data_IF_622208441239
#
_entry.id   IF_622208441239
#
_cell.length_a   1.000
_cell.length_b   1.000
_cell.length_c   1.000
_cell.angle_alpha   90.00
_cell.angle_beta   90.00
_cell.angle_gamma   90.00
#
_symmetry.space_group_name_H-M   'P 1'
#
loop_
_entity.id
_entity.type
_entity.pdbx_description
1 polymer ?
#
# COMPACT_ATOMS: atom_id res chain seq x y z
N UNK A 1 -13.79 -1.93 -8.02
CA UNK A 1 -13.10 -3.17 -6.92
C UNK A 1 -14.09 -3.15 -6.24
N UNK A 2 -15.68 -2.87 -5.55
CA UNK A 2 -16.38 -3.27 -4.95
C UNK A 2 -17.26 -4.51 -5.81
N UNK A 3 -17.39 -4.30 -7.01
CA UNK A 3 -17.93 -5.30 -8.00
C UNK A 3 -17.15 -6.46 -8.04
N UNK A 4 -16.13 -6.49 -8.43
CA UNK A 4 -15.06 -7.49 -8.25
C UNK A 4 -15.34 -8.29 -6.45
N UNK A 5 -15.10 -7.51 -5.58
CA UNK A 5 -15.75 -8.08 -4.09
C UNK A 5 -17.05 -8.97 -3.97
N UNK A 6 -17.94 -8.56 -4.64
CA UNK A 6 -19.06 -8.94 -4.54
C UNK A 6 -18.96 -9.90 -5.29
N UNK A 7 -18.51 -10.04 -7.14
CA UNK A 7 -18.23 -11.48 -7.56
C UNK A 7 -17.42 -12.72 -6.67
N UNK A 8 -16.48 -12.30 -5.96
CA UNK A 8 -15.99 -13.33 -4.84
C UNK A 8 -16.35 -13.72 -3.70
N UNK A 9 -17.17 -12.89 -3.35
CA UNK A 9 -18.25 -13.39 -2.27
C UNK A 9 -19.41 -14.20 -2.94
N UNK A 10 -19.77 -13.70 -3.82
CA UNK A 10 -21.03 -14.77 -4.62
C UNK A 10 -20.27 -16.28 -4.51
N UNK A 11 -18.88 -16.14 -5.15
CA UNK A 11 -18.11 -17.67 -5.26
C UNK A 11 -18.09 -18.14 -4.31
N UNK A 12 -17.79 -17.77 -3.04
CA UNK A 12 -17.34 -18.19 -1.80
C UNK A 12 -18.46 -19.03 -1.24
N UNK A 13 -19.72 -18.00 -1.20
CA UNK A 13 -21.18 -18.35 -0.82
C UNK A 13 -21.93 -19.67 -1.64
N UNK A 14 -21.48 -19.67 -2.60
CA UNK A 14 -21.48 -20.93 -3.83
C UNK A 14 -20.61 -22.08 -3.95
N UNK A 15 -19.90 -22.01 -3.57
CA UNK A 15 -18.67 -23.28 -3.86
C UNK A 15 -18.14 -23.47 -2.27
N UNK A 16 -18.58 -22.87 -1.33
CA UNK A 16 -17.18 -22.63 -0.11
C UNK A 16 -16.48 -22.54 0.28
N UNK A 17 -15.37 -21.84 -0.76
CA UNK A 17 -14.19 -21.61 -0.79
C UNK A 17 -13.88 -19.73 -0.47
N UNK A 18 -13.06 -19.76 0.56
CA UNK A 18 -12.55 -18.71 1.32
C UNK A 18 -11.95 -17.99 0.92
N UNK A 19 -12.29 -16.40 0.69
CA UNK A 19 -11.60 -15.28 0.12
C UNK A 19 -10.83 -14.58 1.29
N UNK A 20 -9.46 -14.50 0.54
CA UNK A 20 -8.65 -13.60 1.38
C UNK A 20 -8.19 -12.15 0.46
N UNK A 21 -8.07 -11.24 1.20
CA UNK A 21 -7.67 -10.08 0.44
C UNK A 21 -5.91 -9.24 1.56
N UNK A 22 -5.42 -8.69 0.58
CA UNK A 22 -4.52 -7.76 0.62
C UNK A 22 -4.26 -6.68 0.46
N UNK A 23 -3.81 -5.85 1.11
CA UNK A 23 -3.62 -4.76 0.96
C UNK A 23 -2.42 -4.16 -0.54
N UNK A 24 -3.39 -3.64 -1.57
CA UNK A 24 -2.26 -3.01 -2.79
C UNK A 24 -0.94 -2.72 -2.44
N UNK A 25 -0.59 -2.19 -1.60
CA UNK A 25 0.53 -1.35 -0.98
C UNK A 25 1.70 -2.61 -0.49
N UNK A 26 0.97 -3.38 0.36
CA UNK A 26 1.71 -4.29 0.55
C UNK A 26 2.23 -5.24 -0.99
N UNK A 27 1.17 -5.33 -1.69
CA UNK A 27 1.54 -5.98 -2.88
C UNK A 27 2.51 -5.70 -3.73
N UNK A 28 2.53 -4.85 -3.68
CA UNK A 28 4.05 -3.76 -4.43
C UNK A 28 5.16 -3.95 -3.66
N UNK A 29 4.92 -3.80 -2.23
CA UNK A 29 6.46 -4.06 -1.28
C UNK A 29 6.92 -5.52 -1.55
N UNK A 30 6.41 -6.43 -1.66
CA UNK A 30 6.19 -7.70 -0.67
C UNK A 30 7.60 -8.41 -0.89
N UNK A 31 7.31 -8.31 -2.52
CA UNK A 31 9.07 -9.04 -3.10
C UNK A 31 9.97 -8.17 -2.81
N UNK A 32 10.23 -7.40 -1.74
CA UNK A 32 11.47 -6.51 -1.85
C UNK A 32 11.33 -6.34 -0.17
N UNK A 33 10.59 -7.04 0.70
CA UNK A 33 10.65 -6.44 1.83
C UNK A 33 11.89 -7.45 2.88
N UNK A 34 12.85 -8.07 2.10
CA UNK A 34 14.11 -8.85 2.99
C UNK A 34 14.75 -7.93 2.16
N UNK A 35 14.89 -6.51 1.92
CA UNK A 35 16.13 -5.83 1.38
C UNK A 35 16.75 -4.84 2.59
N UNK A 36 17.73 -5.32 2.92
CA UNK A 36 18.46 -4.20 4.10
C UNK A 36 18.61 -2.80 4.11
N UNK A 37 17.73 -2.16 3.21
CA UNK A 37 17.60 -0.63 3.49
C UNK A 37 15.89 -0.78 3.46
N UNK A 38 15.34 0.72 3.89
CA UNK A 38 13.73 0.36 4.07
C UNK A 38 13.27 0.57 2.41
N UNK A 39 11.97 -0.24 2.32
CA UNK A 39 11.73 0.10 1.02
C UNK A 39 9.95 0.80 1.52
N UNK A 40 9.86 2.04 0.64
CA UNK A 40 8.78 2.94 0.33
C UNK A 40 7.79 2.04 -0.98
N UNK A 41 6.64 2.07 -0.28
CA UNK A 41 5.88 2.31 -1.37
C UNK A 41 5.30 3.45 -2.04
N UNK A 42 5.03 3.83 -3.48
CA UNK A 42 4.42 4.54 -3.32
C UNK A 42 3.62 4.81 -5.14
N UNK A 43 1.92 4.97 -4.41
CA UNK A 43 1.03 5.01 -6.03
C UNK A 43 0.71 6.40 -5.54
N UNK A 44 0.52 6.89 -6.84
CA UNK A 44 -0.05 8.49 -7.22
C UNK A 44 -1.40 8.56 -6.33
N UNK A 45 -1.73 9.35 -5.32
CA UNK A 45 -3.36 9.45 -4.76
C UNK A 45 -3.53 10.97 -5.30
N UNK A 46 -2.95 11.53 -6.62
CA UNK A 46 -3.10 12.79 -7.25
C UNK A 46 -3.28 13.74 -6.00
N UNK A 47 -3.14 14.88 -6.72
CA UNK A 47 -3.21 16.69 -5.95
C UNK A 47 -2.15 16.46 -5.18
N UNK A 48 -0.72 16.41 -5.91
CA UNK A 48 0.37 15.70 -4.73
C UNK A 48 0.45 14.94 -3.96
N UNK A 49 -0.28 13.90 -3.72
CA UNK A 49 -0.01 12.98 -2.45
C UNK A 49 0.01 11.85 -3.00
N UNK A 50 0.51 10.76 -2.10
CA UNK A 50 0.40 9.46 -2.76
C UNK A 50 0.53 8.33 -1.79
N UNK A 51 -0.86 7.45 -1.46
CA UNK A 51 -0.40 6.68 -1.00
C UNK A 51 0.49 5.72 -0.69
N UNK A 52 1.12 5.87 0.55
CA UNK A 52 2.39 5.30 0.51
C UNK A 52 2.51 4.28 2.21
N UNK A 53 3.96 3.10 2.26
CA UNK A 53 4.14 2.37 3.29
C UNK A 53 5.47 2.21 3.39
N UNK A 54 5.61 2.02 4.15
CA UNK A 54 7.57 2.02 4.44
C UNK A 54 7.87 0.92 5.57
N UNK A 55 8.74 -0.20 4.68
CA UNK A 55 9.14 -1.45 6.10
C UNK A 55 10.27 -1.89 5.98
N UNK A 56 10.76 -2.37 6.97
CA UNK A 56 12.09 -2.64 6.79
C UNK A 56 12.55 -3.82 7.48
N UNK A 57 13.10 -4.93 6.58
CA UNK A 57 13.00 -6.53 7.07
C UNK A 57 11.57 -6.81 7.61
N UNK A 58 10.68 -6.43 6.71
CA UNK A 58 9.20 -7.07 6.81
C UNK A 58 8.28 -6.39 8.07
N UNK A 59 9.24 -5.63 8.18
CA UNK A 59 8.41 -4.70 9.38
C UNK A 59 7.48 -3.68 9.41
N UNK A 60 6.54 -3.31 9.15
CA UNK A 60 5.90 -1.81 8.80
C UNK A 60 6.81 -0.79 9.85
N UNK A 61 6.99 0.10 9.17
CA UNK A 61 7.40 1.33 9.96
C UNK A 61 6.86 2.77 10.07
N UNK A 62 6.34 3.03 8.57
CA UNK A 62 5.08 4.03 8.29
C UNK A 62 4.06 3.01 8.13
N UNK A 63 2.97 3.08 8.15
CA UNK A 63 1.72 2.30 8.40
C UNK A 63 1.18 2.81 6.87
N UNK A 64 0.28 2.06 5.74
CA UNK A 64 -0.98 2.92 5.19
C UNK A 64 -1.23 3.57 4.79
N UNK A 65 -1.38 4.80 4.43
CA UNK A 65 -1.78 6.57 4.59
C UNK A 65 -1.28 6.85 3.06
N UNK A 66 -2.80 8.27 3.06
CA UNK A 66 -2.44 9.12 2.36
C UNK A 66 -2.19 9.80 2.99
N UNK A 67 -0.62 10.63 2.11
CA UNK A 67 0.58 11.27 2.60
C UNK A 67 0.85 12.94 1.06
N UNK A 68 0.51 13.62 1.95
CA UNK A 68 1.15 15.14 1.03
C UNK A 68 2.88 14.64 1.34
N UNK A 69 3.19 14.43 -0.36
CA UNK A 69 5.03 14.81 -0.35
C UNK A 69 5.63 14.93 0.51
N UNK A 70 5.54 16.29 1.40
CA UNK A 70 6.39 17.13 2.47
C UNK A 70 6.18 16.29 3.61
N UNK A 71 4.99 15.84 4.03
CA UNK A 71 4.59 14.85 5.36
C UNK A 71 5.42 13.62 5.55
N UNK A 72 5.32 12.74 4.11
CA UNK A 72 5.72 11.48 3.96
C UNK A 72 7.25 11.89 3.84
N UNK A 73 7.79 12.96 3.45
CA UNK A 73 9.45 13.31 3.50
C UNK A 73 9.74 13.30 4.59
N UNK A 74 9.29 14.59 5.94
CA UNK A 74 9.77 14.72 6.99
C UNK A 74 9.11 13.26 8.09
N UNK A 75 8.88 12.25 7.74
CA UNK A 75 8.66 11.01 8.33
C UNK A 75 10.27 10.10 7.48
N UNK A 76 10.36 10.22 6.22
CA UNK A 76 11.36 9.48 5.75
C UNK A 76 12.74 9.75 6.68
N UNK A 77 13.20 11.30 7.02
CA UNK A 77 14.20 12.58 7.42
C UNK A 77 14.38 11.39 8.58
N UNK A 78 13.36 11.02 9.64
CA UNK A 78 13.30 10.45 11.02
C UNK A 78 13.93 8.80 11.00
N UNK A 79 13.83 8.12 9.75
CA UNK A 79 14.01 6.64 9.52
C UNK A 79 15.40 7.41 9.72
N UNK A 80 16.49 6.09 10.89
CA UNK A 80 17.95 5.93 10.48
C UNK A 80 18.36 5.01 9.39
N UNK A 81 18.17 5.88 8.14
CA UNK A 81 18.97 5.18 7.25
C UNK A 81 19.04 5.98 6.06
N UNK A 82 20.16 6.28 5.48
CA UNK A 82 20.63 7.00 4.48
C UNK A 82 20.30 6.74 2.68
N UNK A 83 19.73 5.44 2.68
CA UNK A 83 19.49 5.16 1.52
C UNK A 83 17.84 4.50 1.74
N UNK A 84 17.23 4.69 0.41
CA UNK A 84 15.92 4.07 0.54
C UNK A 84 15.38 3.57 -0.69
N UNK A 85 15.10 2.10 -0.64
CA UNK A 85 14.77 1.55 -2.34
C UNK A 85 12.89 2.36 -1.91
N UNK A 86 12.37 2.21 -3.42
CA UNK A 86 11.58 2.81 -3.58
C UNK A 86 10.80 1.70 -4.65
N UNK A 87 9.50 1.01 -4.26
CA UNK A 87 8.58 0.51 -5.25
C UNK A 87 7.28 1.16 -5.03
N UNK A 88 6.11 0.41 -6.08
CA UNK A 88 5.18 0.60 -6.55
C UNK A 88 4.93 1.57 -8.00
N UNK A 89 3.70 1.73 -8.31
CA UNK A 89 3.43 2.05 -9.67
C UNK A 89 4.46 3.38 -9.85
N UNK A 90 4.25 4.60 -9.03
CA UNK A 90 4.67 5.71 -9.20
C UNK A 90 5.70 5.85 -8.53
N UNK A 91 6.68 4.91 -8.36
CA UNK A 91 7.94 5.05 -7.65
C UNK A 91 8.55 5.94 -8.00
N UNK A 92 8.83 6.20 -9.78
CA UNK A 92 9.94 7.32 -10.38
C UNK A 92 9.06 8.92 -10.13
N UNK A 93 7.83 8.86 -9.79
CA UNK A 93 7.46 10.39 -9.66
C UNK A 93 7.35 10.30 -8.56
N UNK A 94 7.22 9.94 -7.49
CA UNK A 94 7.66 10.02 -6.09
C UNK A 94 8.94 10.02 -5.96
N UNK A 95 9.95 9.74 -6.61
CA UNK A 95 11.25 9.98 -6.10
C UNK A 95 11.84 11.29 -6.51
N UNK A 96 11.04 11.80 -8.08
CA UNK A 96 11.34 13.21 -8.60
C UNK A 96 10.65 14.29 -7.52
N UNK A 97 9.42 14.40 -7.05
CA UNK A 97 9.01 15.09 -6.05
C UNK A 97 9.74 15.03 -5.04
N UNK A 98 10.47 14.52 -4.42
CA UNK A 98 10.93 14.00 -2.89
C UNK A 98 12.67 14.78 -3.55
N UNK A 99 12.98 14.90 -4.64
CA UNK A 99 14.18 15.32 -5.09
C UNK A 99 13.81 17.11 -5.12
N UNK A 100 12.72 17.25 -5.86
CA UNK A 100 12.09 18.37 -5.68
C UNK A 100 12.10 19.58 -4.71
N UNK A 101 11.68 18.91 -3.35
CA UNK A 101 11.82 19.37 -2.02
C UNK A 101 13.10 19.27 -1.05
N UNK A 102 14.16 19.22 -2.34
CA UNK A 102 15.40 18.96 -1.91
C UNK A 102 16.05 17.64 -0.35
N UNK A 103 15.32 16.52 -0.79
CA UNK A 103 15.85 15.02 -0.12
C UNK A 103 17.00 14.60 -0.38
N UNK A 104 17.58 14.85 0.67
CA UNK A 104 19.09 14.36 0.74
C UNK A 104 19.59 13.18 0.88
N UNK A 105 18.93 12.26 1.21
CA UNK A 105 19.04 10.25 1.25
C UNK A 105 18.81 9.69 -0.17
N UNK A 106 19.40 8.82 -0.29
CA UNK A 106 19.49 8.22 -1.70
C UNK A 106 18.26 7.38 -1.91
N UNK A 107 18.03 7.78 -2.80
CA UNK A 107 16.84 7.06 -3.53
C UNK A 107 16.97 6.03 -4.87
N UNK A 108 16.39 4.89 -4.70
CA UNK A 108 16.51 4.13 -5.82
C UNK A 108 15.37 3.35 -6.20
N UNK A 109 15.02 3.08 -7.48
CA UNK A 109 14.31 2.28 -7.87
C UNK A 109 14.86 1.15 -8.53
N UNK A 110 13.33 0.20 -9.20
CA UNK A 110 14.11 -0.62 -10.36
C UNK A 110 13.46 -0.20 -11.46
N UNK A 111 13.93 -0.63 -12.29
CA UNK A 111 13.07 -0.12 -13.92
C UNK A 111 12.29 -1.73 -14.50
N UNK A 112 12.12 -2.86 -14.04
CA UNK A 112 10.89 -3.56 -13.51
C UNK A 112 10.07 -3.32 -12.46
N UNK A 113 8.84 -3.51 -13.25
CA UNK A 113 7.33 -3.65 -12.65
C UNK A 113 7.48 -4.69 -11.65
N UNK A 114 7.36 -4.83 -10.56
CA UNK A 114 7.47 -6.61 -9.85
C UNK A 114 5.68 -7.06 -10.74
N UNK A 115 5.43 -8.35 -10.23
CA UNK A 115 4.28 -8.91 -10.61
C UNK A 115 3.42 -8.79 -9.30
N UNK A 116 2.67 -7.65 -9.17
CA UNK A 116 1.51 -7.76 -7.60
C UNK A 116 1.00 -8.85 -8.06
N UNK A 117 0.30 -9.41 -8.87
CA UNK A 117 -0.34 -10.55 -9.19
C UNK A 117 -0.17 -11.83 -8.07
N UNK A 118 1.87 -12.12 -8.82
CA UNK A 118 2.55 -13.16 -8.35
C UNK A 118 2.41 -13.13 -6.88
N UNK A 119 2.58 -11.91 -6.25
CA UNK A 119 2.97 -11.26 -4.80
C UNK A 119 1.36 -11.20 -4.11
N UNK A 120 0.55 -10.97 -4.67
CA UNK A 120 -0.78 -11.49 -4.48
C UNK A 120 -1.39 -12.69 -4.08
N UNK A 121 -0.54 -13.85 -4.54
CA UNK A 121 -0.75 -15.69 -4.74
C UNK A 121 0.05 -15.66 -3.24
N UNK A 122 1.46 -15.25 -3.37
CA UNK A 122 2.38 -15.36 -2.13
C UNK A 122 1.89 -15.18 -1.29
N UNK A 123 1.36 -14.03 -0.91
CA UNK A 123 0.77 -13.23 0.62
C UNK A 123 -0.59 -14.13 1.10
N UNK A 124 -1.24 -14.46 -0.13
CA UNK A 124 -2.43 -15.53 0.44
C UNK A 124 -2.29 -16.90 0.53
N UNK A 125 -0.69 -17.39 -0.11
CA UNK A 125 -0.16 -18.92 0.59
C UNK A 125 0.38 -18.83 1.86
N UNK A 126 0.86 -17.41 2.32
CA UNK A 126 1.25 -17.57 3.62
C UNK A 126 0.44 -16.66 4.70
N UNK A 127 -0.85 -16.64 4.53
CA UNK A 127 -1.99 -16.24 5.16
C UNK A 127 -2.53 -17.30 5.72
N UNK A 128 -2.77 -18.39 4.44
CA UNK A 128 -3.34 -19.96 4.51
C UNK A 128 -2.29 -20.57 5.72
N UNK A 129 -1.03 -20.48 5.66
CA UNK A 129 -0.34 -21.21 6.00
C UNK A 129 0.28 -20.73 7.72
N UNK A 130 -0.28 -19.40 7.56
CA UNK A 130 -0.36 -18.80 9.03
C UNK A 130 -1.67 -18.85 10.21
N UNK A 131 -2.51 -19.48 9.02
CA UNK A 131 -3.79 -19.63 9.59
C UNK A 131 -4.41 -18.46 9.93
N UNK A 132 -4.27 -17.27 9.08
CA UNK A 132 -4.96 -15.98 8.96
C UNK A 132 -6.55 -16.31 8.56
N UNK A 133 -7.51 -15.66 9.55
CA UNK A 133 -8.73 -16.23 9.22
C UNK A 133 -9.26 -15.53 7.72
N UNK A 134 -10.10 -15.77 6.82
CA UNK A 134 -10.37 -15.32 5.54
C UNK A 134 -11.26 -13.78 6.18
N UNK A 135 -11.72 -13.52 4.86
CA UNK A 135 -12.56 -12.76 5.19
C UNK A 135 -13.83 -12.81 5.56
N UNK A 136 -14.32 -12.35 6.34
CA UNK A 136 -16.14 -12.62 7.18
C UNK A 136 -17.25 -11.72 6.26
N UNK A 137 -18.40 -12.51 6.30
CA UNK A 137 -19.41 -12.05 5.90
C UNK A 137 -19.15 -10.52 6.26
N UNK A 138 -19.93 -9.93 4.93
CA UNK A 138 -20.06 -8.19 4.83
C UNK A 138 -18.57 -7.27 4.86
N UNK A 139 -17.55 -8.49 5.01
CA UNK A 139 -16.25 -7.60 4.85
C UNK A 139 -16.15 -6.92 3.14
N UNK A 140 -15.34 -6.14 3.11
CA UNK A 140 -15.26 -5.73 1.92
C UNK A 140 -13.83 -4.87 1.36
N UNK A 141 -13.45 -4.41 -0.06
CA UNK A 141 -12.44 -3.37 0.23
C UNK A 141 -12.26 -2.26 1.32
N UNK A 142 -10.88 -2.16 1.93
CA UNK A 142 -10.55 -0.84 2.38
C UNK A 142 -9.54 -0.18 1.86
N UNK A 143 -10.51 1.15 1.88
CA UNK A 143 -10.06 2.36 1.15
C UNK A 143 -9.02 3.01 2.29
N UNK A 144 -7.84 3.44 1.92
CA UNK A 144 -7.18 4.23 2.35
C UNK A 144 -7.62 5.93 2.73
N UNK A 145 -7.83 6.53 1.55
CA UNK A 145 -9.12 7.60 1.53
C UNK A 145 -10.30 7.33 1.43
N UNK A 146 -11.14 7.96 2.67
CA UNK A 146 -12.52 8.25 2.23
C UNK A 146 -13.12 8.49 0.78
N UNK A 147 -14.51 8.59 0.36
CA UNK A 147 -14.79 8.96 -0.75
C UNK A 147 -14.99 10.44 -1.14
N UNK A 148 -15.02 11.09 -2.07
CA UNK A 148 -15.49 12.65 -1.82
C UNK A 148 -16.65 12.59 -1.11
N UNK A 149 -17.36 12.10 -1.67
CA UNK A 149 -18.76 11.89 -0.98
C UNK A 149 -19.02 11.60 0.82
N UNK A 150 -18.08 10.44 1.15
CA UNK A 150 -18.42 10.11 2.59
C UNK A 150 -17.70 11.79 3.16
N UNK A 151 -16.55 12.10 3.02
CA UNK A 151 -16.13 13.11 3.14
C UNK A 151 -16.76 14.36 2.98
N UNK A 152 -18.00 14.47 2.47
CA UNK A 152 -19.01 15.60 2.14
C UNK A 152 -20.06 15.17 3.32
N UNK A 153 -20.14 13.91 3.85
CA UNK A 153 -21.41 13.17 4.33
C UNK A 153 -20.49 14.04 5.67
N UNK A 154 -19.25 13.46 6.09
CA UNK A 154 -18.97 13.78 7.41
C UNK A 154 -19.01 15.68 7.58
N UNK A 155 -18.33 16.23 7.28
CA UNK A 155 -18.64 17.76 7.54
C UNK A 155 -19.73 18.05 7.70
N UNK A 156 -21.24 17.59 6.36
CA UNK A 156 -22.48 18.04 7.08
C UNK A 156 -22.95 17.37 8.30
N UNK A 157 -22.10 16.65 8.87
CA UNK A 157 -22.88 15.76 10.13
C UNK A 157 -22.15 16.57 11.20
N UNK A 158 -21.09 17.20 11.15
CA UNK A 158 -19.83 18.45 11.87
C UNK A 158 -20.65 19.42 12.00
N UNK A 159 -21.40 20.06 10.96
CA UNK A 159 -21.94 21.35 11.65
C UNK A 159 -23.17 21.51 11.93
#
# INVERSE_FOLDING_TARGET
LRLGFSALKALELAYNIPVYAAGTLECYSFAYRDFPVPVVCAVDAKKNRFYNRVELNGKIIVEDGDFEVEAIKEKLKQINSDTFFVCGSDAKLFIERLKALNFNKKLFCMNSISNETENLFKIAEEMIAKKIPSLKDFEGPVYIRASEAEEKLTLKASS
#
